data_IF_758249411673
#
_entry.id   IF_758249411673
#
_cell.length_a   1.000
_cell.length_b   1.000
_cell.length_c   1.000
_cell.angle_alpha   90.00
_cell.angle_beta   90.00
_cell.angle_gamma   90.00
#
_symmetry.space_group_name_H-M   'P 1'
#
loop_
_entity.id
_entity.type
_entity.pdbx_description
1 polymer ?
#
# COMPACT_ATOMS: atom_id res chain seq x y z
N UNK A 1 -49.47 65.67 5.95
CA UNK A 1 -48.65 65.65 5.61
C UNK A 1 -47.18 65.68 7.10
N UNK A 2 -46.35 64.92 6.21
CA UNK A 2 -45.07 64.83 7.52
C UNK A 2 -44.75 63.54 7.21
N UNK A 3 -43.32 63.84 6.54
CA UNK A 3 -41.74 62.93 6.41
C UNK A 3 -42.10 62.16 7.47
N UNK A 4 -41.57 60.96 7.33
CA UNK A 4 -40.48 59.76 7.96
C UNK A 4 -39.25 60.16 7.56
N UNK A 5 -39.05 60.92 7.93
CA UNK A 5 -37.11 61.13 7.39
C UNK A 5 -36.15 59.94 7.77
N UNK A 6 -35.81 59.11 7.26
CA UNK A 6 -35.06 57.82 7.35
C UNK A 6 -33.71 58.15 7.89
N UNK A 7 -34.10 57.59 9.28
CA UNK A 7 -32.95 58.24 10.27
C UNK A 7 -31.38 57.91 10.04
N UNK A 8 -30.80 58.82 9.55
CA UNK A 8 -29.39 58.75 9.34
C UNK A 8 -28.35 57.83 9.69
N UNK A 9 -28.67 57.37 11.26
CA UNK A 9 -27.99 57.16 12.64
C UNK A 9 -28.16 55.35 11.89
N UNK A 10 -29.63 55.05 11.06
CA UNK A 10 -29.40 53.68 10.91
C UNK A 10 -28.70 53.09 9.46
N UNK A 11 -29.08 53.96 8.52
CA UNK A 11 -28.11 54.03 7.29
C UNK A 11 -26.87 53.59 7.58
N UNK A 12 -26.54 54.37 8.25
CA UNK A 12 -25.14 54.59 8.31
C UNK A 12 -24.36 53.08 9.31
N UNK A 13 -25.18 52.55 9.69
CA UNK A 13 -24.53 51.57 10.60
C UNK A 13 -24.61 50.42 9.62
N UNK A 14 -25.78 49.88 8.98
CA UNK A 14 -25.95 49.17 7.69
C UNK A 14 -24.66 49.30 6.19
N UNK A 15 -24.41 50.41 6.56
CA UNK A 15 -23.31 50.78 5.34
C UNK A 15 -22.11 50.12 5.91
N UNK A 16 -21.81 50.79 7.01
CA UNK A 16 -20.24 50.25 7.49
C UNK A 16 -20.24 48.86 7.87
N UNK A 17 -21.91 48.36 8.20
CA UNK A 17 -21.72 46.74 8.41
C UNK A 17 -21.36 45.49 7.10
N UNK A 18 -21.92 46.29 5.96
CA UNK A 18 -22.01 45.86 4.56
C UNK A 18 -19.77 46.23 4.10
N UNK A 19 -19.42 47.91 4.27
CA UNK A 19 -18.39 47.83 3.97
C UNK A 19 -17.07 46.64 4.66
N UNK A 20 -17.85 46.07 6.31
CA UNK A 20 -16.53 45.71 6.84
C UNK A 20 -16.98 43.96 6.40
N UNK A 21 -18.10 43.97 5.51
CA UNK A 21 -18.01 42.23 5.05
C UNK A 21 -17.29 42.19 3.21
N UNK A 22 -17.28 43.20 2.82
CA UNK A 22 -16.50 43.35 1.81
C UNK A 22 -15.12 43.49 1.45
N UNK A 23 -14.50 43.69 2.93
CA UNK A 23 -12.74 43.89 2.98
C UNK A 23 -12.06 42.58 3.29
N UNK A 24 -12.30 41.33 3.15
CA UNK A 24 -11.84 40.57 3.76
C UNK A 24 -11.56 39.39 2.62
N UNK A 25 -11.69 40.16 1.05
CA UNK A 25 -11.77 38.97 0.49
C UNK A 25 -10.45 39.09 -0.81
N UNK A 26 -9.52 39.86 -0.13
CA UNK A 26 -8.06 40.22 -1.28
C UNK A 26 -7.25 40.52 -0.34
N UNK A 27 -6.12 39.46 -0.10
CA UNK A 27 -5.50 38.73 -1.21
C UNK A 27 -4.73 37.10 -0.49
N UNK A 28 -5.92 35.85 -0.60
CA UNK A 28 -4.83 34.87 -1.12
C UNK A 28 -4.56 34.60 -2.35
N UNK A 29 -3.32 35.04 -2.48
CA UNK A 29 -2.08 35.15 -3.71
C UNK A 29 -2.22 32.95 -3.50
N UNK A 30 -2.26 32.61 -4.82
CA UNK A 30 -2.76 31.34 -4.80
C UNK A 30 -1.47 30.91 -5.57
N UNK A 31 -0.69 30.91 -4.50
CA UNK A 31 0.93 30.24 -3.88
C UNK A 31 0.70 29.60 -3.11
N UNK A 32 -0.15 28.25 -2.63
CA UNK A 32 -0.35 27.29 -1.90
C UNK A 32 0.52 26.16 -2.74
N UNK A 33 1.79 26.58 -2.78
CA UNK A 33 2.54 24.61 -2.67
C UNK A 33 1.99 24.14 -1.25
N UNK A 34 1.22 23.47 -1.19
CA UNK A 34 0.37 22.43 -0.20
C UNK A 34 2.00 22.12 0.34
N UNK A 35 2.02 22.69 1.82
CA UNK A 35 2.88 22.55 2.59
C UNK A 35 3.32 20.93 2.61
N UNK A 36 4.33 20.51 2.37
CA UNK A 36 5.35 19.08 2.39
C UNK A 36 4.60 18.52 3.60
N UNK A 37 4.09 17.46 3.46
CA UNK A 37 3.68 16.64 4.77
C UNK A 37 4.42 15.84 5.00
N UNK A 38 4.68 15.97 6.63
CA UNK A 38 5.27 15.23 7.29
C UNK A 38 5.82 14.06 7.41
N UNK A 39 6.71 13.10 7.00
CA UNK A 39 6.74 11.49 6.82
C UNK A 39 6.99 10.81 8.09
N UNK A 40 6.11 9.99 8.15
CA UNK A 40 5.49 9.01 9.78
C UNK A 40 7.27 8.87 10.07
N UNK A 41 7.64 9.08 11.69
CA UNK A 41 8.68 8.46 12.09
C UNK A 41 8.82 7.22 12.18
N UNK A 42 7.63 5.93 11.97
CA UNK A 42 7.95 4.74 11.90
C UNK A 42 6.85 4.17 10.86
N UNK A 43 7.80 3.28 9.60
CA UNK A 43 7.27 2.79 8.82
C UNK A 43 6.35 1.87 9.36
N UNK A 44 4.66 1.23 8.53
CA UNK A 44 4.03 0.78 8.72
C UNK A 44 2.94 0.38 6.91
N UNK A 45 2.60 -0.50 7.54
CA UNK A 45 1.84 -1.13 5.77
C UNK A 45 0.05 -0.13 6.20
N UNK A 46 -0.54 0.55 5.07
CA UNK A 46 -1.37 0.90 4.88
C UNK A 46 -2.45 0.34 3.71
N UNK A 47 -2.25 -0.78 3.00
CA UNK A 47 -2.86 -1.44 2.42
C UNK A 47 -3.02 -0.65 1.22
N UNK A 48 -3.51 -1.69 0.34
CA UNK A 48 -3.97 -0.71 -1.27
C UNK A 48 -4.72 0.49 -1.51
N UNK A 49 -5.86 0.24 -0.77
CA UNK A 49 -6.51 1.67 -1.05
C UNK A 49 -5.92 2.55 -0.50
N UNK A 50 -4.54 3.12 0.57
CA UNK A 50 -3.86 3.99 0.62
C UNK A 50 -2.95 4.09 -1.16
N UNK A 51 -2.66 3.05 -1.79
CA UNK A 51 -2.14 3.60 -3.15
C UNK A 51 -3.55 4.06 -4.07
N UNK A 52 -4.34 3.96 -3.88
CA UNK A 52 -5.60 4.05 -4.51
C UNK A 52 -6.05 5.96 -4.41
N UNK A 53 -7.06 6.09 -4.94
CA UNK A 53 -8.27 7.13 -4.36
C UNK A 53 -7.92 8.60 -4.52
N UNK A 54 -6.65 9.06 -5.53
CA UNK A 54 -6.27 10.10 -5.84
C UNK A 54 -4.98 10.29 -7.01
N UNK A 55 -4.51 8.79 -7.00
CA UNK A 55 -2.71 8.81 -7.43
C UNK A 55 -2.42 7.94 -8.31
N UNK A 56 -3.11 6.73 -7.99
CA UNK A 56 -2.96 5.37 -8.76
C UNK A 56 -4.36 4.63 -9.13
N UNK A 57 -5.72 5.00 -9.40
CA UNK A 57 -6.92 4.06 -9.18
C UNK A 57 -6.74 3.04 -11.02
N UNK A 58 -6.30 3.42 -12.20
CA UNK A 58 -5.86 2.45 -13.12
C UNK A 58 -5.27 1.48 -12.75
N UNK A 59 -4.37 1.38 -11.57
CA UNK A 59 -3.39 0.40 -11.15
C UNK A 59 -4.05 -0.43 -10.11
N UNK A 60 -4.96 0.05 -9.29
CA UNK A 60 -6.00 -0.32 -8.37
C UNK A 60 -6.61 -1.24 -8.93
N UNK A 61 -7.64 -0.53 -9.78
CA UNK A 61 -8.46 -1.05 -10.84
C UNK A 61 -8.42 -2.70 -11.50
N UNK A 62 -7.28 -2.40 -12.04
CA UNK A 62 -6.42 -3.43 -12.44
C UNK A 62 -6.21 -4.34 -11.70
N UNK A 63 -5.25 -4.71 -10.52
CA UNK A 63 -4.70 -5.33 -9.48
C UNK A 63 -5.95 -5.77 -8.80
N UNK A 64 -7.05 -5.12 -8.53
CA UNK A 64 -8.09 -6.20 -7.86
C UNK A 64 -9.00 -6.96 -8.62
N UNK A 65 -8.65 -7.22 -9.60
CA UNK A 65 -9.34 -8.24 -10.57
C UNK A 65 -7.96 -9.40 -10.68
N UNK A 66 -7.05 -9.46 -10.19
CA UNK A 66 -5.86 -10.42 -10.73
C UNK A 66 -5.64 -11.75 -9.53
N UNK A 67 -5.48 -12.53 -9.56
CA UNK A 67 -4.96 -13.79 -8.73
C UNK A 67 -4.48 -12.67 -7.51
N UNK A 68 -3.59 -11.79 -7.69
CA UNK A 68 -3.12 -11.53 -6.26
C UNK A 68 -4.28 -10.45 -6.01
N UNK A 69 -4.99 -9.64 -5.99
CA UNK A 69 -6.12 -8.95 -5.90
C UNK A 69 -7.38 -9.77 -4.97
N UNK A 70 -7.02 -11.28 -5.31
CA UNK A 70 -8.11 -12.54 -4.71
C UNK A 70 -7.30 -13.29 -3.99
N UNK A 71 -6.34 -13.05 -3.45
CA UNK A 71 -5.89 -14.02 -2.99
C UNK A 71 -5.82 -14.81 -1.74
N UNK A 72 -7.00 -13.90 -0.87
CA UNK A 72 -7.60 -14.37 0.20
C UNK A 72 -8.48 -14.96 0.09
N UNK A 73 -8.91 -15.00 -1.23
CA UNK A 73 -10.56 -16.19 -1.28
C UNK A 73 -9.81 -17.34 -1.64
N UNK A 74 -8.76 -18.08 -2.07
CA UNK A 74 -8.74 -18.87 -2.47
C UNK A 74 -7.78 -19.78 -1.14
N UNK A 75 -7.48 -19.21 -0.25
CA UNK A 75 -7.71 -19.88 0.86
C UNK A 75 -8.95 -20.64 2.13
N UNK A 76 -10.09 -19.65 1.46
CA UNK A 76 -11.39 -20.84 2.02
C UNK A 76 -11.67 -22.11 1.39
N UNK A 77 -12.39 -22.83 2.44
CA UNK A 77 -12.46 -23.84 1.94
C UNK A 77 -13.17 -24.69 0.51
N UNK A 78 -13.09 -25.23 -0.05
CA UNK A 78 -13.49 -25.70 -1.51
C UNK A 78 -12.89 -24.69 -2.67
N UNK A 79 -12.23 -23.99 -2.25
CA UNK A 79 -11.72 -22.77 -3.35
C UNK A 79 -10.03 -23.55 -3.76
N UNK A 80 -10.00 -23.48 -5.18
CA UNK A 80 -8.51 -23.88 -5.81
C UNK A 80 -8.45 -25.29 -5.30
N UNK A 81 -9.24 -26.02 -5.41
CA UNK A 81 -9.38 -27.44 -4.90
C UNK A 81 -8.00 -28.56 -5.52
N UNK A 82 -8.05 -28.41 -6.89
CA UNK A 82 -7.31 -29.08 -7.59
C UNK A 82 -5.57 -28.55 -7.04
N UNK A 83 -5.47 -27.40 -7.13
CA UNK A 83 -4.13 -26.82 -6.13
C UNK A 83 -3.51 -27.69 -5.14
N UNK A 84 -4.87 -27.48 -4.36
CA UNK A 84 -4.79 -27.47 -2.80
C UNK A 84 -4.24 -28.97 -2.78
N UNK A 85 -5.10 -29.95 -3.41
CA UNK A 85 -4.28 -31.40 -3.54
C UNK A 85 -3.50 -31.57 -4.36
N UNK A 86 -3.29 -30.75 -5.28
CA UNK A 86 -1.87 -31.42 -6.21
C UNK A 86 -0.26 -30.70 -4.97
N UNK A 87 -0.64 -29.92 -4.44
CA UNK A 87 0.05 -29.70 -2.88
C UNK A 87 0.19 -30.30 -1.70
N UNK A 88 -0.86 -31.70 -1.35
CA UNK A 88 -1.42 -32.08 -0.64
C UNK A 88 -1.70 -31.86 0.33
N UNK A 89 -2.24 -30.29 0.32
CA UNK A 89 -3.29 -29.90 0.89
C UNK A 89 -4.98 -30.20 0.86
N UNK A 90 -5.71 -30.25 2.23
CA UNK A 90 -7.19 -30.54 2.16
C UNK A 90 -7.70 -29.55 1.35
N UNK A 91 -8.37 -29.62 0.35
CA UNK A 91 -9.64 -29.11 -0.69
C UNK A 91 -11.21 -28.00 0.76
N UNK A 92 -10.80 -28.88 1.52
CA UNK A 92 -11.98 -28.73 2.07
C UNK A 92 -11.84 -27.98 3.62
N UNK A 93 -10.81 -27.64 3.35
CA UNK A 93 -9.80 -26.91 4.70
C UNK A 93 -9.83 -25.64 4.30
N UNK A 94 -10.36 -24.63 5.66
CA UNK A 94 -10.38 -23.27 5.54
C UNK A 94 -8.54 -23.07 6.04
N UNK A 95 -7.89 -22.41 5.14
CA UNK A 95 -6.69 -22.10 5.69
C UNK A 95 -6.79 -20.41 5.79
N UNK A 96 -7.99 -19.70 6.39
CA UNK A 96 -8.07 -17.93 6.28
C UNK A 96 -7.55 -17.49 7.21
N UNK A 97 -6.94 -18.45 8.47
CA UNK A 97 -6.19 -18.22 9.89
C UNK A 97 -4.97 -19.01 9.67
N UNK A 98 -4.69 -20.13 8.79
CA UNK A 98 -3.40 -20.32 8.76
C UNK A 98 -2.12 -19.34 8.57
N UNK A 99 -1.57 -19.22 9.79
CA UNK A 99 0.20 -18.64 9.85
C UNK A 99 0.68 -18.76 8.36
N UNK A 100 0.93 -19.55 8.09
CA UNK A 100 1.92 -20.25 7.19
C UNK A 100 1.33 -19.79 5.83
N UNK A 101 -0.22 -19.86 5.88
CA UNK A 101 -0.47 -19.13 4.23
C UNK A 101 -1.07 -17.81 4.39
N UNK A 102 -1.17 -16.98 5.02
CA UNK A 102 -1.08 -16.12 5.40
C UNK A 102 -0.02 -14.73 5.39
N UNK A 103 1.31 -15.47 5.26
CA UNK A 103 2.17 -14.71 4.97
C UNK A 103 2.30 -14.18 3.51
N UNK A 104 1.94 -14.81 2.39
CA UNK A 104 1.91 -14.99 1.10
C UNK A 104 0.91 -14.93 0.35
N UNK A 105 -0.41 -15.09 0.79
CA UNK A 105 -1.69 -14.42 0.62
C UNK A 105 -2.47 -13.50 1.06
N UNK A 106 -1.47 -11.96 2.04
CA UNK A 106 -1.90 -11.16 2.31
C UNK A 106 -0.87 -10.24 2.21
N UNK A 107 -1.25 -9.17 2.97
CA UNK A 107 -0.26 -7.58 3.16
C UNK A 107 0.17 -7.69 4.32
N UNK A 108 1.57 -7.96 4.77
CA UNK A 108 2.35 -7.16 5.84
C UNK A 108 1.47 -8.00 7.30
N UNK A 109 1.20 -9.34 7.02
CA UNK A 109 1.36 -10.49 8.19
C UNK A 109 2.10 -10.34 9.16
N UNK A 110 1.63 -10.36 10.42
CA UNK A 110 2.54 -10.37 11.45
C UNK A 110 3.92 -8.95 11.25
N UNK A 111 3.25 -7.71 10.49
CA UNK A 111 4.14 -6.69 10.50
C UNK A 111 3.45 -5.64 10.77
N UNK A 112 3.96 -4.57 11.08
CA UNK A 112 3.18 -3.14 11.78
C UNK A 112 2.25 -2.74 10.62
N UNK A 113 1.59 -2.61 11.06
CA UNK A 113 -0.14 -2.34 10.13
C UNK A 113 -0.57 -3.30 8.98
N UNK A 114 -0.01 -4.23 9.28
CA UNK A 114 -0.75 -5.28 8.00
C UNK A 114 -1.32 -6.00 8.70
N UNK A 115 -1.60 -6.85 7.60
CA UNK A 115 -3.01 -8.15 8.08
C UNK A 115 -3.36 -8.92 9.42
N UNK A 116 -4.23 -8.86 9.54
CA UNK A 116 -4.55 -9.21 11.08
C UNK A 116 -5.73 -10.17 10.52
N UNK A 117 -5.44 -11.06 10.85
CA UNK A 117 -6.97 -12.77 10.59
C UNK A 117 -8.05 -12.44 11.59
N UNK A 118 -8.77 -12.86 11.40
CA UNK A 118 -9.97 -13.43 12.37
C UNK A 118 -9.60 -13.56 13.34
N UNK A 119 -10.41 -12.87 14.44
CA UNK A 119 -10.14 -12.96 15.95
C UNK A 119 -9.14 -12.54 16.18
N UNK A 120 -8.71 -11.60 15.56
CA UNK A 120 -7.29 -11.14 16.34
C UNK A 120 -7.32 -9.53 17.28
N UNK A 121 -7.33 -10.00 18.62
CA UNK A 121 -7.89 -9.51 19.86
C UNK A 121 -6.45 -8.95 19.89
N UNK A 122 -6.90 -7.37 20.24
CA UNK A 122 -5.83 -6.41 21.12
C UNK A 122 -5.75 -6.59 22.99
N UNK A 123 -4.70 -5.85 23.64
CA UNK A 123 -4.49 -6.97 24.86
C UNK A 123 -5.46 -6.56 25.74
N UNK A 124 -6.52 -5.32 25.39
CA UNK A 124 -7.74 -5.31 26.10
C UNK A 124 -9.13 -5.96 25.16
N UNK A 125 -8.79 -6.98 24.95
CA UNK A 125 -9.94 -7.84 24.38
C UNK A 125 -10.62 -7.39 23.18
N UNK A 126 -10.54 -6.05 22.68
CA UNK A 126 -11.11 -5.54 21.84
C UNK A 126 -10.49 -6.28 19.93
N UNK A 127 -11.63 -6.27 19.43
CA UNK A 127 -11.29 -6.72 17.70
C UNK A 127 -10.71 -5.85 17.22
N UNK A 128 -9.52 -6.82 16.68
CA UNK A 128 -8.90 -5.57 15.83
C UNK A 128 -8.46 -6.42 14.55
N UNK A 129 -8.83 -7.37 14.25
CA UNK A 129 -9.34 -8.03 12.90
C UNK A 129 -9.09 -7.47 11.55
N UNK A 130 -8.34 -8.03 10.86
CA UNK A 130 -8.78 -6.84 8.97
C UNK A 130 -9.99 -7.21 8.50
N UNK A 131 -10.95 -6.00 8.22
CA UNK A 131 -12.38 -6.56 7.40
C UNK A 131 -11.74 -7.23 6.51
N UNK A 132 -12.58 -7.94 6.07
CA UNK A 132 -12.51 -8.68 4.45
C UNK A 132 -13.82 -7.79 3.80
N UNK A 133 -12.87 -7.27 2.56
CA UNK A 133 -13.95 -6.46 2.00
C UNK A 133 -13.57 -6.65 0.49
N UNK A 134 -14.84 -7.54 -0.18
CA UNK A 134 -14.53 -7.94 -1.61
C UNK A 134 -14.59 -6.88 -2.72
N UNK A 135 -15.27 -5.43 -2.18
CA UNK A 135 -15.75 -4.69 -2.95
C UNK A 135 -14.59 -3.51 -3.30
N UNK A 136 -13.58 -3.43 -2.54
CA UNK A 136 -12.34 -2.34 -1.84
C UNK A 136 -11.25 -3.32 -0.91
N UNK A 137 -10.48 -3.96 -1.87
CA UNK A 137 -9.86 -5.05 -1.46
C UNK A 137 -8.93 -4.25 -0.85
N UNK A 138 -7.91 -4.67 0.24
CA UNK A 138 -7.27 -3.75 1.29
C UNK A 138 -5.98 -4.13 1.47
N UNK A 139 -6.22 -5.13 2.83
CA UNK A 139 -4.61 -5.49 3.23
C UNK A 139 -4.81 -7.44 3.42
N UNK A 140 -5.84 -8.28 3.79
CA UNK A 140 -6.37 -9.16 3.26
C UNK A 140 -6.13 -10.51 1.76
N UNK A 141 -5.68 -8.92 0.77
CA UNK A 141 -4.93 -9.86 -0.36
C UNK A 141 -3.29 -9.58 -0.47
N UNK A 142 -2.80 -9.93 -1.48
CA UNK A 142 -1.54 -9.65 -2.08
C UNK A 142 -1.25 -8.16 -2.75
N UNK A 143 -1.51 -6.83 -1.71
CA UNK A 143 -1.69 -5.82 -2.13
C UNK A 143 -0.43 -5.30 -2.55
N UNK A 144 -0.22 -3.66 -2.95
CA UNK A 144 0.67 -3.29 -3.68
C UNK A 144 1.90 -3.48 -3.08
N UNK A 145 2.05 -2.85 -1.66
CA UNK A 145 2.86 -3.21 -1.08
C UNK A 145 3.83 -4.31 -0.58
N UNK A 146 3.57 -5.49 -1.11
CA UNK A 146 3.81 -6.57 -0.94
C UNK A 146 5.08 -7.21 -2.24
N UNK A 147 4.88 -6.45 -2.98
CA UNK A 147 5.85 -6.03 -4.52
C UNK A 147 6.30 -4.70 -4.21
N UNK A 148 5.85 -3.38 -3.84
CA UNK A 148 6.78 -2.22 -3.72
C UNK A 148 7.06 -1.77 -2.64
N UNK A 149 6.58 -2.50 -1.54
CA UNK A 149 7.93 -2.47 0.05
C UNK A 149 8.75 -3.23 0.33
N UNK A 150 9.76 -3.12 1.44
CA UNK A 150 9.88 -3.88 2.51
C UNK A 150 9.87 -3.95 3.12
N UNK A 151 8.22 -2.99 3.88
CA UNK A 151 8.47 -2.42 5.58
C UNK A 151 6.99 -1.95 5.29
N UNK A 152 6.48 -1.70 4.62
CA UNK A 152 5.01 -0.96 3.96
C UNK A 152 5.20 0.24 3.65
N UNK A 153 4.46 1.08 2.90
CA UNK A 153 4.68 2.48 1.92
C UNK A 153 4.08 3.70 2.65
N UNK A 154 4.07 3.77 4.05
CA UNK A 154 3.50 4.83 5.05
C UNK A 154 4.89 5.38 4.97
N UNK A 155 5.72 5.64 4.09
CA UNK A 155 6.72 6.99 4.58
C UNK A 155 7.43 7.19 3.08
N UNK A 156 7.25 6.23 2.01
CA UNK A 156 7.52 6.64 0.80
C UNK A 156 6.52 7.18 -0.08
N UNK A 157 5.16 7.14 -0.05
CA UNK A 157 4.29 7.65 -0.32
C UNK A 157 3.68 8.91 0.12
N UNK A 158 4.51 9.13 1.04
CA UNK A 158 4.76 10.54 1.38
C UNK A 158 5.48 11.36 1.06
N UNK A 159 6.92 10.69 0.23
CA UNK A 159 7.94 11.10 -0.53
C UNK A 159 7.26 11.62 -2.05
N UNK A 160 6.65 10.28 -2.72
CA UNK A 160 5.67 10.31 -3.75
C UNK A 160 4.80 11.83 -3.88
N UNK A 161 4.04 11.72 -2.74
CA UNK A 161 3.09 13.18 -2.72
C UNK A 161 3.94 14.18 -2.60
N UNK A 162 4.66 14.30 -1.87
CA UNK A 162 5.52 15.80 -1.44
C UNK A 162 6.05 16.34 -2.69
N UNK A 163 6.85 15.16 -3.31
CA UNK A 163 7.11 15.65 -4.73
C UNK A 163 6.63 15.37 -6.15
N UNK A 164 5.26 15.21 -5.91
CA UNK A 164 4.07 14.96 -6.95
C UNK A 164 4.60 13.81 -8.31
N UNK A 165 5.58 12.59 -7.98
CA UNK A 165 5.93 11.67 -8.30
C UNK A 165 7.44 11.79 -9.17
N UNK A 166 8.08 13.48 -8.76
CA UNK A 166 9.05 13.71 -9.59
C UNK A 166 10.23 13.15 -7.98
N UNK A 167 10.13 12.33 -8.01
CA UNK A 167 11.07 11.38 -6.94
C UNK A 167 12.65 10.51 -7.33
N UNK A 168 13.56 10.53 -7.10
CA UNK A 168 14.53 9.66 -7.44
C UNK A 168 14.43 8.29 -6.61
N UNK A 169 14.78 6.95 -7.74
CA UNK A 169 14.76 5.88 -6.87
C UNK A 169 15.47 5.99 -5.05
N UNK A 170 16.51 6.23 -5.25
CA UNK A 170 17.31 6.51 -4.00
C UNK A 170 16.30 7.32 -2.76
N UNK A 171 15.62 8.26 -3.16
CA UNK A 171 14.64 9.27 -2.25
C UNK A 171 13.29 8.07 -1.41
N UNK A 172 13.00 7.21 -2.26
CA UNK A 172 12.08 6.33 -1.53
C UNK A 172 12.55 4.84 -0.83
N UNK A 173 13.74 4.45 -1.73
CA UNK A 173 14.94 3.30 -1.05
C UNK A 173 15.05 3.74 0.62
N UNK A 174 15.30 4.49 1.00
CA UNK A 174 15.77 4.78 1.97
C UNK A 174 14.92 4.72 3.04
N UNK A 175 13.50 4.63 2.74
CA UNK A 175 11.86 4.61 3.28
C UNK A 175 11.41 3.05 2.81
N UNK A 176 12.16 1.94 2.05
CA UNK A 176 12.10 0.72 1.71
C UNK A 176 11.43 0.31 0.79
N UNK A 177 11.09 1.46 -0.31
CA UNK A 177 10.47 0.93 -1.96
C UNK A 177 11.43 0.30 -2.30
N UNK A 178 11.11 -0.40 -3.22
CA UNK A 178 11.94 -1.98 -3.56
C UNK A 178 11.72 -1.16 -5.02
N UNK A 179 12.81 -1.77 -5.44
CA UNK A 179 13.12 -2.08 -7.59
C UNK A 179 13.45 -2.98 -7.94
N UNK A 180 13.95 -4.40 -6.68
CA UNK A 180 14.45 -5.40 -7.00
C UNK A 180 13.26 -6.16 -7.29
N UNK A 181 12.07 -6.21 -8.36
CA UNK A 181 10.86 -6.76 -8.79
C UNK A 181 11.16 -8.24 -8.83
N UNK A 182 12.03 -8.74 -9.47
CA UNK A 182 12.58 -10.25 -10.13
C UNK A 182 12.63 -10.96 -8.45
N UNK A 183 13.36 -10.37 -7.66
CA UNK A 183 13.79 -11.10 -6.63
C UNK A 183 12.64 -10.95 -5.25
N UNK A 184 11.82 -9.97 -5.82
CA UNK A 184 10.20 -9.86 -4.58
C UNK A 184 9.47 -10.79 -4.68
N UNK A 185 9.52 -11.41 -5.97
CA UNK A 185 8.38 -12.63 -6.50
C UNK A 185 8.70 -13.74 -5.79
N UNK A 186 9.82 -13.83 -5.52
CA UNK A 186 10.78 -15.38 -4.60
C UNK A 186 10.07 -15.39 -3.48
N UNK A 187 10.04 -14.55 -2.43
CA UNK A 187 9.51 -14.36 -1.03
C UNK A 187 7.73 -14.84 -1.21
N UNK A 188 7.40 -15.06 -2.24
CA UNK A 188 6.03 -16.40 -2.13
C UNK A 188 6.19 -17.41 -3.40
N UNK A 189 6.62 -16.91 -4.54
CA UNK A 189 6.27 -17.87 -5.31
C UNK A 189 7.88 -19.23 -4.81
N UNK A 190 8.95 -18.71 -4.36
CA UNK A 190 9.85 -19.54 -4.53
C UNK A 190 10.70 -19.91 -2.84
N UNK A 191 9.47 -19.88 -1.69
CA UNK A 191 9.81 -19.75 -0.43
C UNK A 191 9.62 -21.05 -0.23
N UNK A 192 10.62 -21.37 0.89
CA UNK A 192 10.81 -22.82 1.13
C UNK A 192 9.49 -23.17 1.84
N UNK A 193 8.77 -21.91 2.37
CA UNK A 193 7.81 -22.34 3.53
C UNK A 193 6.10 -22.52 2.00
N UNK A 194 6.23 -22.33 1.01
CA UNK A 194 4.93 -22.76 0.06
C UNK A 194 5.24 -23.86 -0.16
N UNK A 195 3.55 -24.48 -0.49
CA UNK A 195 3.54 -25.89 -0.70
C UNK A 195 3.69 -26.09 -2.00
N UNK A 196 3.81 -24.92 -2.88
CA UNK A 196 4.01 -25.11 -4.25
C UNK A 196 5.90 -24.14 -4.81
N UNK A 197 6.37 -24.49 -3.89
CA UNK A 197 7.79 -24.11 -3.97
C UNK A 197 8.94 -24.43 -4.84
N UNK A 198 8.40 -25.50 -5.55
CA UNK A 198 8.92 -26.23 -6.74
C UNK A 198 8.43 -26.00 -7.83
N UNK A 199 7.27 -25.43 -7.87
CA UNK A 199 6.96 -25.14 -9.15
C UNK A 199 7.40 -23.82 -10.25
N UNK A 200 7.53 -24.26 -11.08
CA UNK A 200 8.56 -23.16 -11.99
C UNK A 200 8.18 -21.69 -11.91
N UNK A 201 8.51 -20.85 -11.28
CA UNK A 201 7.82 -19.61 -11.51
C UNK A 201 9.02 -18.83 -12.70
N UNK A 202 8.07 -18.49 -13.72
CA UNK A 202 8.91 -17.16 -14.95
C UNK A 202 8.34 -15.88 -14.19
N UNK A 203 9.00 -15.13 -14.28
CA UNK A 203 9.41 -13.72 -13.91
C UNK A 203 8.81 -13.05 -15.42
N UNK A 204 9.94 -13.29 -16.11
CA UNK A 204 9.62 -12.78 -17.39
C UNK A 204 8.14 -12.56 -17.98
N UNK A 205 7.30 -13.81 -18.12
CA UNK A 205 6.41 -14.15 -18.57
C UNK A 205 5.41 -13.84 -17.74
N UNK A 206 5.42 -12.85 -16.54
CA UNK A 206 4.46 -12.81 -15.45
C UNK A 206 4.74 -11.17 -14.99
N UNK A 207 5.69 -10.44 -15.37
CA UNK A 207 5.53 -8.70 -15.02
C UNK A 207 4.93 -8.54 -16.08
N UNK A 208 3.80 -7.02 -15.41
CA UNK A 208 3.06 -6.55 -16.15
C UNK A 208 1.64 -7.03 -15.87
N UNK A 209 1.52 -8.34 -15.55
CA UNK A 209 0.18 -9.02 -15.38
C UNK A 209 -0.97 -8.48 -14.58
N UNK A 210 0.14 -7.83 -13.39
CA UNK A 210 -0.20 -7.90 -12.16
C UNK A 210 -1.50 -6.58 -11.94
N UNK A 211 -0.81 -5.61 -12.95
CA UNK A 211 -1.64 -4.33 -12.86
C UNK A 211 -1.93 -3.93 -14.48
N UNK A 212 -2.13 -4.50 -15.64
CA UNK A 212 -2.74 -4.26 -17.02
C UNK A 212 -3.52 -3.15 -16.80
N UNK A 213 -3.31 -1.70 -16.35
CA UNK A 213 -3.78 -0.89 -16.19
C UNK A 213 -4.66 0.09 -17.28
N UNK A 214 -4.38 -0.32 -18.57
CA UNK A 214 -4.55 0.73 -19.34
C UNK A 214 -6.06 0.44 -20.04
N UNK A 215 -6.85 -0.07 -19.59
CA UNK A 215 -8.03 -0.16 -20.25
C UNK A 215 -8.98 0.15 -18.88
N UNK A 216 -7.91 0.55 -17.56
CA UNK A 216 -9.14 1.68 -16.42
C UNK A 216 -8.92 2.86 -16.69
N UNK A 217 -8.01 3.41 -17.66
CA UNK A 217 -7.78 5.11 -17.68
C UNK A 217 -9.44 5.55 -18.17
N UNK A 218 -9.54 6.39 -17.59
CA UNK A 218 -10.86 7.73 -17.91
C UNK A 218 -10.54 8.93 -18.00
N UNK A 219 -11.16 9.43 -18.01
CA UNK A 219 -11.19 11.17 -18.29
C UNK A 219 -11.19 11.64 -16.82
N UNK A 220 -11.66 11.02 -16.10
CA UNK A 220 -11.43 11.76 -14.59
C UNK A 220 -10.55 11.22 -14.11
N UNK A 221 -9.60 9.99 -14.81
CA UNK A 221 -8.22 9.87 -13.66
C UNK A 221 -6.98 9.74 -14.40
N UNK A 222 -6.90 10.58 -15.83
CA UNK A 222 -5.86 10.64 -16.73
C UNK A 222 -4.82 11.54 -15.83
N UNK A 223 -5.07 12.43 -15.22
CA UNK A 223 -3.87 13.14 -14.21
C UNK A 223 -3.29 12.23 -13.47
N UNK A 224 -3.40 10.91 -13.25
CA UNK A 224 -2.54 9.91 -12.13
C UNK A 224 -1.81 8.62 -13.59
N UNK A 225 -1.49 9.13 -14.91
CA UNK A 225 -0.48 8.21 -15.55
C UNK A 225 0.83 8.87 -15.16
N UNK A 226 1.62 7.80 -15.15
CA UNK A 226 2.86 8.52 -14.53
C UNK A 226 3.90 8.84 -15.62
N UNK A 227 4.19 10.20 -15.55
CA UNK A 227 4.88 11.07 -16.55
C UNK A 227 6.28 10.21 -16.67
N UNK A 228 6.98 9.80 -15.29
CA UNK A 228 8.37 9.50 -15.08
C UNK A 228 8.73 8.34 -15.11
N UNK A 229 7.88 7.68 -15.51
CA UNK A 229 7.83 5.99 -15.83
C UNK A 229 9.64 5.88 -16.54
N UNK A 230 9.56 6.18 -17.66
CA UNK A 230 11.02 5.96 -18.59
C UNK A 230 12.24 6.61 -17.79
N UNK A 231 12.37 7.61 -17.18
CA UNK A 231 13.35 8.32 -16.56
C UNK A 231 13.70 7.34 -15.31
N UNK A 232 12.63 7.01 -14.90
CA UNK A 232 12.88 6.30 -13.24
C UNK A 232 12.94 4.84 -13.75
N UNK A 233 12.71 3.86 -15.28
CA UNK A 233 13.46 2.88 -15.50
C UNK A 233 14.81 2.72 -16.20
N UNK A 234 15.35 4.31 -16.45
CA UNK A 234 16.82 4.43 -16.96
C UNK A 234 17.77 4.68 -15.57
N UNK A 235 16.61 4.74 -14.14
CA UNK A 235 17.56 5.60 -13.12
C UNK A 235 17.88 3.96 -12.63
N UNK A 236 19.07 3.79 -12.28
CA UNK A 236 19.75 2.52 -11.53
C UNK A 236 19.32 2.61 -9.71
N UNK A 237 18.78 2.12 -9.37
CA UNK A 237 18.34 1.81 -7.87
C UNK A 237 19.43 0.85 -7.25
N UNK A 238 19.21 1.31 -5.51
CA UNK A 238 20.31 0.03 -4.56
C UNK A 238 19.72 -1.24 -4.94
N UNK A 239 18.60 -1.19 -4.92
CA UNK A 239 18.20 -2.34 -5.03
C UNK A 239 18.28 -3.31 -6.03
N UNK A 240 18.11 -2.63 -7.28
CA UNK A 240 18.42 -3.00 -8.72
C UNK A 240 19.75 -4.10 -8.69
N UNK A 241 20.67 -3.34 -8.16
CA UNK A 241 21.94 -4.25 -8.37
C UNK A 241 22.39 -4.79 -7.21
N UNK A 242 22.11 -4.29 -6.18
CA UNK A 242 22.21 -5.53 -4.90
C UNK A 242 20.85 -5.65 -4.56
N UNK A 243 20.20 -6.64 -4.46
CA UNK A 243 18.37 -7.28 -4.10
C UNK A 243 18.36 -6.93 -2.58
N UNK A 244 17.13 -6.82 -2.17
CA UNK A 244 16.82 -6.60 -0.93
C UNK A 244 16.59 -8.29 -0.26
N UNK A 245 17.09 -8.49 1.74
CA UNK A 245 16.90 -9.59 1.95
C UNK A 245 15.74 -9.95 2.09
N UNK A 246 15.28 -11.44 1.29
CA UNK A 246 13.47 -11.86 1.68
C UNK A 246 13.83 -12.30 3.24
N UNK A 247 12.50 -12.18 3.75
CA UNK A 247 12.37 -12.56 5.02
C UNK A 247 11.91 -14.10 5.06
N UNK A 248 13.01 -14.58 6.40
CA UNK A 248 12.40 -16.22 6.16
C UNK A 248 11.83 -15.79 7.69
N UNK A 249 11.47 -17.37 8.14
CA UNK A 249 9.96 -17.41 8.96
C UNK A 249 9.86 -18.45 9.54
N UNK A 250 9.39 -19.15 10.69
CA UNK A 250 8.97 -20.25 11.10
C UNK A 250 7.39 -20.21 11.88
N UNK A 251 6.89 -21.39 11.82
CA UNK A 251 5.50 -20.77 12.71
C UNK A 251 6.45 -21.78 14.24
N UNK A 252 5.95 -21.04 15.77
CA UNK A 252 6.28 -22.05 16.74
C UNK A 252 5.36 -22.63 16.88
N UNK A 253 5.71 -23.50 17.97
CA UNK A 253 4.98 -24.56 19.24
C UNK A 253 3.30 -24.00 19.07
N UNK A 254 3.09 -22.50 19.15
CA UNK A 254 1.86 -22.18 19.82
C UNK A 254 1.48 -21.54 18.33
N UNK A 255 1.34 -22.13 17.20
CA UNK A 255 1.01 -21.26 16.14
C UNK A 255 1.02 -20.00 15.68
N UNK A 256 2.35 -19.75 16.13
CA UNK A 256 2.87 -18.11 15.51
C UNK A 256 3.54 -18.31 14.52
N UNK A 257 3.60 -17.63 13.78
CA UNK A 257 4.66 -17.08 12.82
C UNK A 257 5.51 -16.26 13.61
N UNK A 258 7.08 -16.17 13.35
CA UNK A 258 8.11 -15.58 13.84
C UNK A 258 9.10 -15.80 12.54
N UNK A 259 9.38 -14.42 12.35
CA UNK A 259 10.45 -14.20 11.30
C UNK A 259 11.69 -14.98 12.47
N UNK A 260 12.76 -15.00 11.01
CA UNK A 260 14.27 -15.85 11.58
C UNK A 260 14.93 -14.56 11.69
N UNK A 261 15.84 -14.69 13.13
CA UNK A 261 16.64 -13.47 13.04
C UNK A 261 17.70 -13.12 11.96
N UNK A 262 17.93 -11.66 11.48
CA UNK A 262 18.47 -11.18 10.57
C UNK A 262 18.46 -11.00 9.16
N UNK A 263 16.91 -11.77 8.85
CA UNK A 263 16.58 -12.18 7.25
C UNK A 263 15.75 -11.37 6.56
N UNK A 264 15.20 -9.98 7.55
CA UNK A 264 14.21 -8.74 7.52
C UNK A 264 14.63 -7.89 6.15
N UNK A 265 14.75 -7.58 5.42
CA UNK A 265 14.80 -6.92 4.52
C UNK A 265 14.98 -5.19 5.02
N UNK A 266 14.27 -4.94 6.26
CA UNK A 266 15.09 -3.92 7.09
C UNK A 266 15.52 -3.75 8.21
N UNK A 267 16.23 -3.30 8.82
CA UNK A 267 16.55 -2.76 9.97
C UNK A 267 15.86 -1.82 11.19
N UNK A 268 14.70 -2.49 12.01
CA UNK A 268 14.39 -1.26 12.47
C UNK A 268 15.45 -0.25 13.70
N UNK A 269 16.26 -1.67 13.95
CA UNK A 269 17.22 -0.73 14.80
C UNK A 269 18.58 0.18 14.24
N UNK A 270 18.64 0.08 13.26
CA UNK A 270 19.93 0.68 12.26
C UNK A 270 18.72 1.65 11.19
N UNK A 271 17.53 1.77 11.11
CA UNK A 271 16.29 2.24 10.48
C UNK A 271 16.98 2.53 8.63
N UNK A 272 17.33 1.52 8.22
CA UNK A 272 17.62 1.11 6.74
C UNK A 272 17.38 -0.34 6.23
N UNK A 273 17.35 -0.14 5.03
CA UNK A 273 17.01 -1.22 4.05
C UNK A 273 18.26 -2.09 4.45
N UNK A 274 17.81 -3.03 4.23
CA UNK A 274 18.81 -4.67 4.42
C UNK A 274 19.33 -5.73 3.01
N UNK A 275 20.07 -5.47 2.57
CA UNK A 275 20.45 -6.00 1.43
C UNK A 275 21.30 -7.47 1.43
N UNK A 276 20.87 -8.45 0.13
CA UNK A 276 21.59 -9.62 0.18
C UNK A 276 23.16 -9.33 0.53
N UNK A 277 23.93 -10.68 0.93
CA UNK A 277 25.25 -10.46 1.18
C UNK A 277 25.50 -10.81 -0.48
N UNK A 278 26.35 -10.03 -0.94
CA UNK A 278 27.10 -10.89 -2.50
C UNK A 278 28.24 -12.09 -2.10
#
# INVERSE_FOLDING_TARGET
MRNQGLNMRNVLKCMTLMLVALGLFMTAAPDAEARKKKIPKKPKYVGSVKCNGSCHDPYYQAWKNTPHGNSFASLKAGEKADAKKAAGLDPEKDYTDDPTCLRCHTTGYREKGGFKPPGSKSKKGKDTSTPIDPEEPNKEQVGCEMCHAAMGGSQFRVVMKNTKGDFKKADTEKYGMRWDYANVCTRCHMHPQSPHKDEKFDYEASKGKVHDKDKYFSEDNMDQKLEKVEDRAAEKGVSDEKPLRIEEWKVNDKGKLKFKKGTRPYSKKKKKPLYKKG
#
